data_IF_672444602245
#
_entry.id   IF_672444602245
#
_cell.length_a   1.000
_cell.length_b   1.000
_cell.length_c   1.000
_cell.angle_alpha   90.00
_cell.angle_beta   90.00
_cell.angle_gamma   90.00
#
_symmetry.space_group_name_H-M   'P 1'
#
loop_
_entity.id
_entity.type
_entity.pdbx_description
1 polymer ?
#
# COMPACT_ATOMS: atom_id res chain seq x y z
N UNK A 1 7.35 3.82 -26.13
CA UNK A 1 8.42 3.64 -24.79
C UNK A 1 8.45 4.50 -24.00
N UNK A 2 7.91 4.82 -22.97
CA UNK A 2 8.01 5.64 -22.31
C UNK A 2 6.69 5.80 -21.24
N UNK A 3 7.08 4.97 -19.43
CA UNK A 3 5.91 5.24 -18.62
C UNK A 3 6.40 3.93 -17.95
N UNK A 4 6.81 2.63 -18.31
CA UNK A 4 6.82 1.45 -17.46
C UNK A 4 8.02 0.86 -16.49
N UNK A 5 8.88 2.07 -16.41
CA UNK A 5 9.77 1.93 -15.29
C UNK A 5 10.08 2.48 -13.83
N UNK A 6 9.10 2.29 -13.54
CA UNK A 6 9.47 1.89 -11.56
C UNK A 6 8.37 1.16 -11.27
N UNK A 7 6.90 0.57 -11.64
CA UNK A 7 5.77 -0.36 -11.03
C UNK A 7 5.73 -1.69 -11.67
N UNK A 8 7.34 -2.21 -12.58
CA UNK A 8 7.26 -3.71 -12.70
C UNK A 8 7.90 -4.88 -11.63
N UNK A 9 8.48 -4.30 -10.37
CA UNK A 9 8.67 -4.94 -9.13
C UNK A 9 7.77 -5.03 -8.19
N UNK A 10 6.55 -4.96 -8.25
CA UNK A 10 5.23 -5.42 -6.95
C UNK A 10 4.52 -5.97 -6.81
N UNK A 11 4.97 -7.28 -6.66
CA UNK A 11 4.47 -8.32 -5.99
C UNK A 11 4.25 -7.59 -4.84
N UNK A 12 3.24 -7.21 -4.38
CA UNK A 12 2.92 -6.42 -3.08
C UNK A 12 1.77 -7.45 -2.65
N UNK A 13 2.07 -8.79 -1.51
CA UNK A 13 1.07 -9.02 -0.58
C UNK A 13 0.67 -8.07 0.32
N UNK A 14 -0.18 -6.96 0.43
CA UNK A 14 -0.51 -5.94 1.11
C UNK A 14 -1.23 -6.40 2.27
N UNK A 15 -0.73 -6.08 3.29
CA UNK A 15 -1.55 -6.57 4.43
C UNK A 15 -2.44 -5.40 5.18
N UNK A 16 -3.36 -5.96 5.04
CA UNK A 16 -4.51 -5.01 5.91
C UNK A 16 -4.53 -5.29 7.17
N UNK A 17 -3.85 -4.29 8.05
CA UNK A 17 -4.28 -4.31 9.58
C UNK A 17 -5.91 -3.73 9.64
N UNK A 18 -6.39 -4.12 10.68
CA UNK A 18 -7.04 -3.92 11.22
C UNK A 18 -6.89 -2.50 12.01
N UNK A 19 -7.08 -1.67 11.45
CA UNK A 19 -7.06 0.07 12.33
C UNK A 19 -8.44 -0.25 13.22
N UNK A 20 -7.79 0.03 14.68
CA UNK A 20 -9.17 0.32 15.65
C UNK A 20 -9.68 2.23 15.85
N UNK A 21 -9.04 3.19 14.58
CA UNK A 21 -9.22 4.31 15.08
C UNK A 21 -10.16 5.09 14.00
N UNK A 22 -10.48 4.15 13.09
CA UNK A 22 -11.28 5.45 12.02
C UNK A 22 -12.66 4.98 12.33
N UNK A 23 -13.74 6.29 12.57
CA UNK A 23 -14.80 6.46 13.25
C UNK A 23 -15.80 5.46 12.06
N UNK A 24 -16.66 4.68 12.33
CA UNK A 24 -17.56 4.57 11.58
C UNK A 24 -18.44 5.42 11.23
N UNK A 25 -18.80 5.98 9.32
CA UNK A 25 -19.57 6.16 9.20
C UNK A 25 -20.89 5.66 8.65
N UNK A 26 -21.87 5.04 9.69
CA UNK A 26 -22.74 3.76 9.11
C UNK A 26 -24.00 4.47 8.25
N UNK A 27 -23.24 4.69 6.86
CA UNK A 27 -24.47 4.62 5.97
C UNK A 27 -24.15 3.29 4.94
N UNK A 28 -25.05 2.09 4.18
CA UNK A 28 -25.27 1.37 3.54
C UNK A 28 -24.34 0.39 4.10
N UNK A 29 -25.22 -1.24 4.29
CA UNK A 29 -25.62 -2.38 4.18
C UNK A 29 -24.47 -3.20 3.81
N UNK A 30 -24.34 -4.12 5.26
CA UNK A 30 -24.46 -5.53 5.08
C UNK A 30 -23.13 -6.33 4.01
N UNK A 31 -22.19 -6.51 4.94
CA UNK A 31 -21.21 -7.76 4.50
C UNK A 31 -20.01 -8.13 6.05
N UNK A 32 -20.17 -9.26 6.42
CA UNK A 32 -19.63 -9.68 7.51
C UNK A 32 -18.15 -9.38 7.23
N UNK A 33 -17.36 -8.78 6.11
CA UNK A 33 -16.27 -9.25 5.79
C UNK A 33 -15.75 -7.46 5.16
N UNK A 34 -16.29 -6.71 5.43
CA UNK A 34 -15.90 -5.55 4.95
C UNK A 34 -14.61 -4.93 5.49
N UNK A 35 -13.54 -5.59 4.40
CA UNK A 35 -12.21 -4.85 4.80
C UNK A 35 -12.33 -3.39 4.23
N UNK A 36 -11.69 -2.33 5.21
CA UNK A 36 -10.80 -0.84 4.70
C UNK A 36 -10.25 -1.14 3.18
N UNK A 37 -9.94 -0.59 2.48
CA UNK A 37 -10.22 0.22 0.96
C UNK A 37 -8.91 1.19 1.19
N UNK A 38 -8.32 1.10 2.11
CA UNK A 38 -6.75 1.81 2.35
C UNK A 38 -6.28 2.21 0.78
N UNK A 39 -6.86 2.78 -0.05
CA UNK A 39 -6.55 3.08 -1.22
C UNK A 39 -5.35 3.45 -1.13
N UNK A 40 -4.15 2.38 -1.59
CA UNK A 40 -2.84 2.46 -2.26
C UNK A 40 -3.09 2.80 -3.53
N UNK A 41 -3.34 4.52 -3.62
CA UNK A 41 -4.01 4.70 -5.29
C UNK A 41 -2.73 5.80 -4.88
N UNK A 42 -2.98 6.19 -6.33
CA UNK A 42 -2.07 7.61 -6.94
C UNK A 42 -1.45 8.81 -5.68
N UNK A 43 -2.37 8.86 -4.81
CA UNK A 43 -2.98 10.09 -3.87
C UNK A 43 -1.43 9.53 -3.04
N UNK A 44 -1.16 8.39 -2.85
CA UNK A 44 0.35 8.41 -1.66
C UNK A 44 1.45 8.05 -2.90
N UNK A 45 1.33 8.20 -3.88
CA UNK A 45 2.85 8.47 -4.57
C UNK A 45 3.22 10.19 -4.77
N UNK A 46 2.13 11.09 -4.08
CA UNK A 46 2.85 12.53 -3.91
C UNK A 46 3.05 13.14 -2.48
N UNK A 47 3.05 12.15 -1.45
CA UNK A 47 3.37 12.14 -0.43
C UNK A 47 4.28 12.14 0.40
N UNK A 48 5.41 12.67 0.57
CA UNK A 48 6.90 12.42 1.06
C UNK A 48 7.01 12.90 2.53
N UNK A 49 8.20 12.17 2.83
CA UNK A 49 8.16 12.25 4.36
C UNK A 49 10.14 12.55 3.82
N UNK A 50 10.07 14.20 4.03
CA UNK A 50 11.46 14.31 4.01
C UNK A 50 12.40 14.11 4.85
N UNK A 51 13.49 13.92 4.37
CA UNK A 51 14.66 13.46 5.49
C UNK A 51 14.66 12.21 6.02
N UNK A 52 13.77 11.22 5.84
CA UNK A 52 13.40 9.78 6.05
C UNK A 52 14.39 9.18 5.19
N UNK A 53 14.33 7.57 5.67
CA UNK A 53 14.96 6.91 4.95
C UNK A 53 14.45 5.26 5.16
N UNK A 54 14.16 4.21 4.56
CA UNK A 54 13.47 2.93 4.72
C UNK A 54 14.83 2.32 4.48
N UNK A 55 14.89 1.80 6.21
CA UNK A 55 16.10 1.25 6.96
C UNK A 55 16.07 -0.59 5.58
N UNK A 56 15.06 -0.82 5.33
CA UNK A 56 15.53 -2.36 4.38
C UNK A 56 16.03 -2.03 3.36
N UNK A 57 15.00 -1.21 2.58
CA UNK A 57 15.33 -0.68 0.63
C UNK A 57 15.84 0.14 0.11
N UNK A 58 16.64 1.08 1.77
CA UNK A 58 17.32 2.29 1.53
C UNK A 58 16.49 3.11 0.29
N UNK A 59 15.09 2.76 -0.05
CA UNK A 59 14.49 4.45 -0.15
C UNK A 59 14.48 5.50 0.25
N UNK A 60 14.57 6.72 -0.42
CA UNK A 60 14.62 8.31 0.28
C UNK A 60 14.09 9.17 -0.47
N UNK A 61 13.35 9.92 -0.36
CA UNK A 61 12.11 10.12 0.48
C UNK A 61 11.25 9.11 0.65
N UNK A 62 10.71 8.70 2.02
CA UNK A 62 10.27 7.75 2.06
C UNK A 62 8.73 8.22 1.11
N UNK A 63 7.94 7.36 0.31
CA UNK A 63 6.81 8.36 -0.70
C UNK A 63 5.92 7.13 0.05
N UNK A 64 4.84 7.98 0.12
CA UNK A 64 3.38 7.26 0.84
C UNK A 64 3.73 7.13 2.52
N UNK A 65 2.54 6.17 3.23
CA UNK A 65 2.99 6.28 4.61
C UNK A 65 4.23 5.71 5.16
N UNK A 66 4.19 6.19 5.80
CA UNK A 66 5.93 6.59 6.93
C UNK A 66 5.57 5.33 8.10
N UNK A 67 6.15 4.23 7.95
CA UNK A 67 6.25 3.44 9.63
C UNK A 67 7.19 3.08 9.90
N UNK A 68 7.24 3.91 11.17
CA UNK A 68 8.26 3.86 12.32
C UNK A 68 8.29 2.78 13.29
N UNK A 69 9.04 2.10 13.08
CA UNK A 69 9.61 1.19 14.63
C UNK A 69 9.07 2.17 15.94
N UNK A 70 8.09 1.39 16.77
CA UNK A 70 7.69 1.78 18.09
C UNK A 70 9.10 1.23 19.13
N UNK A 71 9.65 0.22 18.88
CA UNK A 71 10.45 -0.30 19.35
C UNK A 71 12.35 -0.15 19.37
N UNK A 72 12.58 0.12 18.15
CA UNK A 72 13.61 0.90 17.45
C UNK A 72 13.97 2.30 17.69
N UNK A 73 15.69 2.32 17.94
CA UNK A 73 15.59 3.77 18.12
C UNK A 73 15.81 4.21 16.37
N UNK A 74 15.31 4.94 15.89
CA UNK A 74 15.32 5.82 14.54
C UNK A 74 14.87 4.61 13.41
N UNK A 75 14.40 3.58 13.44
CA UNK A 75 13.98 2.56 12.63
C UNK A 75 12.47 3.05 12.02
N UNK A 76 12.84 2.97 10.38
CA UNK A 76 11.60 3.62 9.41
C UNK A 76 11.75 2.57 8.50
N UNK A 77 10.40 2.20 7.77
CA UNK A 77 10.38 1.41 6.76
C UNK A 77 9.41 1.84 5.57
N UNK A 78 9.40 1.84 4.75
CA UNK A 78 8.27 1.71 3.49
C UNK A 78 7.14 1.11 3.28
N UNK A 79 6.29 1.31 3.01
CA UNK A 79 4.81 0.84 2.62
C UNK A 79 5.03 -0.97 2.16
N UNK A 80 6.48 -1.18 1.30
CA UNK A 80 6.34 -2.16 0.10
C UNK A 80 7.19 -3.03 1.49
N UNK A 81 8.27 -2.23 2.14
CA UNK A 81 9.06 -3.04 3.42
C UNK A 81 8.33 -3.20 4.50
N UNK A 82 7.04 -2.83 5.04
CA UNK A 82 6.13 -2.71 6.25
C UNK A 82 5.56 -4.08 5.36
N UNK A 83 4.92 -4.40 4.66
CA UNK A 83 3.85 -5.25 4.02
C UNK A 83 4.45 -6.22 4.01
N UNK A 84 5.75 -5.90 3.12
CA UNK A 84 7.12 -7.49 2.67
C UNK A 84 7.21 -7.88 3.82
N UNK A 85 6.47 -7.72 5.27
CA UNK A 85 7.20 -8.37 6.58
C UNK A 85 8.94 -8.55 6.40
N UNK A 86 9.27 -7.07 6.40
CA UNK A 86 10.50 -6.67 6.79
C UNK A 86 10.82 -6.21 7.97
N UNK A 87 11.85 -6.23 8.65
CA UNK A 87 12.13 -6.17 10.38
C UNK A 87 11.41 -7.40 11.07
N UNK A 88 11.53 -6.79 12.62
CA UNK A 88 10.91 -7.93 13.56
C UNK A 88 9.42 -8.03 13.77
N UNK A 89 8.82 -9.03 13.16
CA UNK A 89 6.92 -8.73 12.89
C UNK A 89 6.42 -8.67 14.18
N UNK A 90 7.02 -8.69 15.78
CA UNK A 90 7.04 -8.40 16.94
C UNK A 90 6.83 -7.25 17.64
N UNK A 91 7.73 -6.45 16.48
CA UNK A 91 7.85 -4.90 17.45
C UNK A 91 6.38 -4.48 16.66
N UNK A 92 5.71 -3.28 17.44
CA UNK A 92 4.96 -2.55 16.93
C UNK A 92 5.34 -1.25 16.05
N UNK A 93 4.48 -1.15 15.71
CA UNK A 93 4.63 0.59 14.28
C UNK A 93 3.81 1.60 14.85
N UNK A 94 4.44 2.74 14.71
CA UNK A 94 3.88 4.35 14.13
C UNK A 94 3.04 4.04 12.90
N UNK A 95 2.51 4.14 12.58
CA UNK A 95 1.36 4.48 11.01
C UNK A 95 1.71 6.21 10.88
N UNK A 96 2.67 6.75 10.23
CA UNK A 96 2.35 8.10 9.61
C UNK A 96 1.98 8.16 8.44
N UNK A 97 0.55 8.88 8.46
CA UNK A 97 -0.04 9.35 6.74
C UNK A 97 0.25 10.30 6.03
N UNK A 98 0.71 11.33 6.52
CA UNK A 98 1.12 12.11 6.16
C UNK A 98 2.37 12.75 6.97
N UNK A 99 3.11 14.41 6.24
CA UNK A 99 3.87 14.71 7.35
C UNK A 99 3.21 15.76 7.84
N UNK A 100 3.36 15.46 9.00
CA UNK A 100 2.55 16.84 10.63
C UNK A 100 1.40 16.34 10.73
N UNK A 101 1.08 14.33 10.34
CA UNK A 101 0.16 14.35 11.21
C UNK A 101 0.43 13.25 12.28
N UNK A 102 -0.59 13.41 12.74
CA UNK A 102 -0.38 12.48 14.33
C UNK A 102 0.25 11.29 14.34
N UNK A 103 1.11 10.29 14.89
CA UNK A 103 1.78 9.28 14.81
C UNK A 103 0.26 8.15 15.59
N UNK A 104 -0.19 6.92 14.88
CA UNK A 104 -0.85 6.03 15.25
C UNK A 104 0.15 4.96 15.41
N UNK A 105 -0.42 4.68 16.66
CA UNK A 105 0.48 3.33 16.96
C UNK A 105 -0.56 2.01 16.75
N UNK A 106 0.46 1.13 16.62
CA UNK A 106 -0.13 -0.31 15.74
C UNK A 106 -0.28 -1.12 16.56
N UNK A 107 -0.84 -2.36 16.76
CA UNK A 107 -0.54 -3.63 16.93
C UNK A 107 0.50 -4.61 16.52
N UNK A 108 1.43 -5.22 16.95
CA UNK A 108 2.29 -6.06 16.27
C UNK A 108 1.96 -6.74 15.15
N UNK A 109 2.54 -6.79 13.78
CA UNK A 109 2.35 -7.76 12.85
C UNK A 109 1.88 -9.01 12.77
N UNK A 110 2.78 -9.73 14.07
CA UNK A 110 2.79 -10.88 13.89
C UNK A 110 1.27 -11.85 14.39
N UNK A 111 0.09 -10.99 15.02
CA UNK A 111 -1.01 -11.51 15.54
C UNK A 111 -1.47 -11.09 14.49
N UNK A 112 -1.42 -9.83 13.64
CA UNK A 112 -2.81 -9.16 12.41
C UNK A 112 -2.85 -10.34 11.52
N UNK A 113 -4.15 -10.95 11.12
CA UNK A 113 -4.27 -11.69 9.98
C UNK A 113 -4.14 -10.64 8.79
N UNK A 114 -3.12 -11.27 7.84
CA UNK A 114 -2.96 -11.01 6.46
C UNK A 114 -4.29 -11.55 5.26
N UNK A 115 -4.33 -10.33 4.35
CA UNK A 115 -5.27 -10.89 3.24
C UNK A 115 -4.39 -10.40 1.75
N UNK A 116 -4.24 -11.20 1.05
CA UNK A 116 -3.88 -11.01 -0.24
C UNK A 116 -4.93 -10.19 -0.92
N UNK A 117 -4.41 -8.85 -1.55
CA UNK A 117 -4.86 -8.25 -2.16
C UNK A 117 -5.27 -9.16 -3.57
N UNK A 118 -6.01 -8.66 -4.31
CA UNK A 118 -6.49 -9.19 -6.12
C UNK A 118 -6.62 -7.50 -6.70
N UNK A 119 -6.16 -8.04 -7.99
CA UNK A 119 -6.61 -6.70 -8.73
C UNK A 119 -5.43 -7.15 -10.10
N UNK A 120 -4.85 -5.88 -10.63
CA UNK A 120 -4.19 -5.52 -11.62
C UNK A 120 -2.89 -5.87 -11.61
N UNK A 121 -2.47 -6.78 -11.04
CA UNK A 121 -1.06 -6.86 -10.77
C UNK A 121 -0.03 -8.32 -12.05
N UNK A 122 0.82 -8.01 -11.34
CA UNK A 122 1.89 -8.75 -12.53
C UNK A 122 1.20 -10.21 -12.67
N UNK A 123 0.95 -10.55 -13.70
CA UNK A 123 0.38 -11.76 -14.49
C UNK A 123 -1.47 -11.87 -14.03
N UNK A 124 -1.80 -10.33 -14.38
CA UNK A 124 -3.05 -10.33 -14.26
C UNK A 124 -3.60 -10.58 -15.87
N UNK A 125 -4.42 -10.69 -16.16
CA UNK A 125 -5.49 -11.10 -17.56
C UNK A 125 -6.20 -9.84 -17.46
N UNK A 126 -6.02 -8.80 -18.74
CA UNK A 126 -6.74 -7.75 -18.73
C UNK A 126 -7.23 -7.94 -19.78
N UNK A 127 -8.43 -6.39 -19.99
CA UNK A 127 -8.85 -6.17 -21.59
C UNK A 127 -8.79 -4.42 -21.22
N UNK A 128 -9.53 -3.74 -21.97
CA UNK A 128 -9.52 -2.44 -22.42
C UNK A 128 -10.09 -1.83 -21.23
N UNK A 129 -9.91 -0.68 -20.37
CA UNK A 129 -11.15 -0.47 -19.54
C UNK A 129 -12.26 0.68 -19.91
N UNK A 130 -12.82 1.19 -19.17
CA UNK A 130 -13.85 1.98 -19.66
C UNK A 130 -13.24 3.95 -20.21
N UNK A 131 -12.13 4.10 -19.61
CA UNK A 131 -11.44 5.32 -20.16
C UNK A 131 -10.55 4.82 -21.43
N UNK A 132 -10.68 3.66 -21.97
CA UNK A 132 -9.17 3.49 -22.99
C UNK A 132 -9.77 4.31 -24.12
N UNK A 133 -8.66 5.25 -24.54
CA UNK A 133 -8.13 5.77 -25.71
C UNK A 133 -7.35 5.76 -26.48
N UNK A 134 -6.93 4.54 -26.29
CA UNK A 134 -5.69 3.99 -27.10
C UNK A 134 -5.85 3.59 -28.36
N UNK A 135 -6.81 3.42 -29.17
CA UNK A 135 -7.52 3.31 -30.67
C UNK A 135 -7.42 1.28 -30.17
N UNK A 136 -6.16 0.37 -31.65
CA UNK A 136 -7.06 -0.77 -31.00
C UNK A 136 -5.29 -1.30 -31.03
N UNK A 137 -4.74 -0.73 -29.50
CA UNK A 137 -3.45 -1.14 -29.46
C UNK A 137 -3.43 -2.31 -29.18
N UNK A 138 -4.28 -3.37 -28.17
CA UNK A 138 -4.82 -4.73 -27.67
C UNK A 138 -5.59 -5.51 -28.71
N UNK A 139 -5.54 -4.89 -30.10
CA UNK A 139 -5.86 -5.69 -31.20
C UNK A 139 -7.46 -5.69 -31.53
N UNK A 140 -8.20 -4.83 -30.43
CA UNK A 140 -9.42 -4.55 -30.60
C UNK A 140 -10.17 -4.90 -29.46
N UNK A 141 -11.45 -4.80 -29.28
CA UNK A 141 -12.23 -4.67 -27.66
C UNK A 141 -12.46 -6.28 -27.37
N UNK A 142 -12.20 -6.67 -26.13
CA UNK A 142 -12.28 -7.66 -25.89
C UNK A 142 -10.96 -8.69 -25.74
N UNK A 143 -10.13 -8.47 -26.50
CA UNK A 143 -8.86 -8.72 -26.58
C UNK A 143 -7.52 -8.88 -25.17
N UNK A 144 -7.43 -9.81 -24.89
CA UNK A 144 -6.60 -9.58 -23.80
C UNK A 144 -5.04 -9.88 -23.83
N UNK A 145 -4.52 -9.33 -22.47
CA UNK A 145 -2.85 -8.71 -22.24
C UNK A 145 -2.71 -9.68 -21.14
#
# INVERSE_FOLDING_TARGET
MAALSLCERIRASYKFCRDPQVPWKPDSVGSENKFELLLISDVCNSIKHDGTMCDTCRQQPIIGIRWKCAECTNYDLCTVCYHGDKHHLRHRFYRITTPGSERVLLESRRKSKKITARGIFAGARVVRGVDWQWEDQDGGNGRRG
#
